data_IF_766549571896
#
_entry.id   IF_766549571896
#
_cell.length_a   1.000
_cell.length_b   1.000
_cell.length_c   1.000
_cell.angle_alpha   90.00
_cell.angle_beta   90.00
_cell.angle_gamma   90.00
#
_symmetry.space_group_name_H-M   'P 1'
#
loop_
_entity.id
_entity.type
_entity.pdbx_description
1 polymer ?
#
# COMPACT_ATOMS: atom_id res chain seq x y z
N UNK A 1 13.06 -4.25 17.57
CA UNK A 1 12.19 -5.37 16.93
C UNK A 1 12.87 -6.61 17.07
N UNK A 2 11.73 -7.60 17.95
CA UNK A 2 12.38 -9.03 18.08
C UNK A 2 13.25 -10.06 16.84
N UNK A 3 12.22 -9.67 16.08
CA UNK A 3 12.47 -10.56 14.87
C UNK A 3 12.57 -9.42 13.34
N UNK A 4 13.91 -9.57 12.73
CA UNK A 4 14.01 -9.14 11.76
C UNK A 4 13.30 -9.15 10.48
N UNK A 5 13.05 -8.29 9.84
CA UNK A 5 11.92 -9.11 8.88
C UNK A 5 11.65 -8.22 7.64
N UNK A 6 11.34 -8.32 6.34
CA UNK A 6 11.37 -7.70 5.11
C UNK A 6 10.17 -8.52 4.25
N UNK A 7 9.13 -7.10 3.20
CA UNK A 7 7.94 -7.90 3.05
C UNK A 7 6.89 -8.39 3.67
N UNK A 8 7.07 -7.39 5.31
CA UNK A 8 5.81 -7.24 6.26
C UNK A 8 5.14 -5.76 6.09
N UNK A 9 3.58 -5.72 6.80
CA UNK A 9 3.23 -4.35 6.73
C UNK A 9 3.25 -4.08 8.38
N UNK A 10 3.39 -3.15 8.28
CA UNK A 10 3.55 -1.79 9.23
C UNK A 10 1.97 -0.67 9.81
N UNK A 11 1.38 -0.93 10.59
CA UNK A 11 -0.07 -0.20 10.46
C UNK A 11 -0.07 0.33 12.27
N UNK A 12 -0.02 1.39 11.76
CA UNK A 12 -0.70 2.46 12.97
C UNK A 12 -1.91 2.51 13.52
N UNK A 13 -2.23 1.69 14.98
CA UNK A 13 -2.74 1.68 15.62
C UNK A 13 -3.64 3.09 16.56
N UNK A 14 -4.80 2.96 16.56
CA UNK A 14 -6.19 3.78 17.65
C UNK A 14 -4.69 3.75 19.01
N UNK A 15 -4.14 3.34 19.48
CA UNK A 15 -3.88 2.91 20.68
C UNK A 15 -2.65 3.67 20.67
N UNK A 16 -2.09 4.00 19.24
CA UNK A 16 -0.82 4.67 19.59
C UNK A 16 0.38 4.13 19.14
N UNK A 17 0.15 3.00 19.06
CA UNK A 17 1.15 1.69 18.95
C UNK A 17 1.05 1.14 17.41
N UNK A 18 2.26 0.66 16.98
CA UNK A 18 2.05 0.68 15.45
C UNK A 18 2.62 -1.32 15.41
N UNK A 19 1.68 -1.27 14.64
CA UNK A 19 1.36 -3.33 14.43
C UNK A 19 2.53 -3.91 13.51
N UNK A 20 3.32 -4.25 13.48
CA UNK A 20 4.37 -5.05 12.21
C UNK A 20 3.88 -6.66 12.68
N UNK A 21 3.33 -6.89 11.08
CA UNK A 21 2.86 -8.52 10.86
C UNK A 21 3.39 -9.04 9.85
N UNK A 22 3.87 -10.34 9.63
CA UNK A 22 4.31 -11.32 8.87
C UNK A 22 5.63 -10.80 7.84
N UNK A 23 6.07 -11.35 6.73
CA UNK A 23 6.99 -10.81 6.46
C UNK A 23 7.84 -12.49 6.18
N UNK A 24 9.70 -11.97 6.47
CA UNK A 24 10.38 -13.16 6.35
C UNK A 24 12.08 -12.15 6.34
N UNK A 25 12.91 -13.00 6.78
CA UNK A 25 14.19 -12.41 6.90
C UNK A 25 15.03 -13.18 6.13
N UNK A 26 14.68 -13.28 4.73
CA UNK A 26 15.83 -14.28 3.77
C UNK A 26 15.60 -15.65 4.09
N UNK A 27 15.50 -16.66 5.07
CA UNK A 27 14.97 -17.57 5.51
C UNK A 27 14.18 -18.30 4.42
N UNK A 28 14.05 -19.65 4.73
CA UNK A 28 13.15 -20.64 4.01
C UNK A 28 11.46 -20.25 4.31
N UNK A 29 10.92 -19.63 5.36
CA UNK A 29 9.59 -19.56 6.37
C UNK A 29 9.72 -18.41 6.20
N UNK A 30 8.19 -18.03 5.69
CA UNK A 30 7.18 -16.71 5.75
C UNK A 30 6.94 -16.82 7.30
N UNK A 31 6.74 -15.44 8.01
CA UNK A 31 6.41 -15.57 9.68
C UNK A 31 4.96 -15.20 9.63
N UNK A 32 4.66 -15.92 10.66
CA UNK A 32 3.24 -15.88 11.45
C UNK A 32 2.94 -14.41 12.16
N UNK A 33 4.30 -14.44 12.82
CA UNK A 33 4.35 -13.59 14.45
C UNK A 33 3.71 -12.47 13.97
N UNK A 34 3.23 -11.22 14.97
CA UNK A 34 3.14 -10.21 14.76
C UNK A 34 3.93 -9.67 15.98
N UNK A 35 4.40 -8.42 16.33
CA UNK A 35 4.69 -7.87 17.38
C UNK A 35 4.47 -5.93 17.22
N UNK A 36 4.53 -5.11 18.62
CA UNK A 36 3.99 -4.25 18.40
C UNK A 36 5.03 -3.37 18.92
N UNK A 37 5.02 -2.03 18.57
CA UNK A 37 5.70 -0.90 18.78
C UNK A 37 5.20 0.24 19.21
N UNK A 38 6.03 0.58 20.53
CA UNK A 38 5.68 1.70 20.94
C UNK A 38 6.81 2.94 20.91
N UNK A 39 6.29 3.76 20.29
CA UNK A 39 7.23 5.17 19.55
C UNK A 39 7.40 5.73 21.06
N UNK A 40 6.34 5.85 21.91
CA UNK A 40 6.83 6.73 23.14
C UNK A 40 7.96 6.20 23.91
N UNK A 41 7.88 4.89 23.94
CA UNK A 41 9.36 4.04 25.05
C UNK A 41 10.51 3.65 24.32
N UNK A 42 9.80 3.50 22.54
CA UNK A 42 10.78 2.52 22.00
C UNK A 42 10.97 0.97 21.74
N UNK A 43 9.95 0.70 22.80
CA UNK A 43 10.21 -0.62 23.31
C UNK A 43 9.12 -1.63 22.52
N UNK A 44 9.15 -3.03 21.87
CA UNK A 44 8.84 -3.90 21.24
C UNK A 44 8.18 -4.99 22.11
N UNK A 45 6.98 -5.53 21.98
CA UNK A 45 5.82 -6.85 22.64
C UNK A 45 5.43 -7.68 21.55
N UNK A 46 6.20 -8.47 21.90
CA UNK A 46 5.06 -10.29 21.01
C UNK A 46 3.93 -9.78 20.70
N UNK A 47 2.82 -10.08 20.26
CA UNK A 47 1.58 -10.25 20.45
C UNK A 47 0.82 -11.52 19.57
N UNK A 48 -0.19 -11.56 19.20
CA UNK A 48 -0.90 -13.10 19.00
C UNK A 48 -0.11 -13.35 17.37
N UNK A 49 -0.38 -14.09 16.92
CA UNK A 49 0.20 -14.90 15.56
C UNK A 49 -1.29 -14.86 14.59
N UNK A 50 -0.98 -14.41 13.44
CA UNK A 50 -1.73 -15.12 12.41
C UNK A 50 -1.55 -16.37 11.80
N UNK A 51 -2.83 -17.04 11.68
CA UNK A 51 -2.93 -18.36 11.41
C UNK A 51 -2.04 -18.46 10.54
N UNK A 52 -1.98 -17.80 8.78
CA UNK A 52 -1.03 -18.14 7.75
C UNK A 52 -0.44 -17.12 7.82
N UNK A 53 1.06 -18.05 7.34
CA UNK A 53 2.08 -17.35 7.09
C UNK A 53 1.84 -16.57 6.13
N UNK A 54 2.78 -15.19 6.16
CA UNK A 54 2.20 -14.65 5.03
C UNK A 54 3.05 -13.45 4.77
N UNK A 55 3.98 -12.95 3.03
CA UNK A 55 4.19 -11.64 3.48
C UNK A 55 3.59 -10.89 1.91
N UNK A 56 3.93 -9.62 1.52
CA UNK A 56 3.32 -9.14 0.68
C UNK A 56 1.62 -8.73 0.64
N UNK A 57 1.14 -8.47 1.93
CA UNK A 57 0.05 -8.56 1.91
C UNK A 57 -0.38 -7.14 2.23
N UNK A 58 -1.58 -6.76 2.46
CA UNK A 58 -1.96 -5.37 3.05
C UNK A 58 -2.50 -5.76 4.02
N UNK A 59 -2.44 -4.68 5.21
CA UNK A 59 -2.60 -4.15 6.41
C UNK A 59 -3.40 -3.18 7.03
N UNK A 60 -5.15 -2.90 7.05
CA UNK A 60 -5.68 -1.82 6.73
C UNK A 60 -6.47 -1.93 8.44
N UNK A 61 -6.07 -0.79 9.06
CA UNK A 61 -6.52 -0.37 10.14
C UNK A 61 -8.01 0.32 9.71
N UNK A 62 -8.94 -0.72 10.29
CA UNK A 62 -10.45 -0.20 10.38
C UNK A 62 -11.29 0.98 10.80
N UNK A 63 -11.94 1.50 10.68
CA UNK A 63 -12.94 2.24 11.43
C UNK A 63 -13.20 2.11 12.72
N UNK A 64 -13.50 0.62 13.22
CA UNK A 64 -14.00 -0.11 14.31
C UNK A 64 -12.27 -0.77 15.15
N UNK A 65 -11.30 0.00 14.77
CA UNK A 65 -10.19 -0.22 15.70
C UNK A 65 -9.18 -1.19 15.37
N UNK A 66 -10.05 -2.60 14.34
CA UNK A 66 -9.43 -3.56 14.26
C UNK A 66 -8.60 -3.51 12.79
N UNK A 67 -7.48 -4.32 12.50
CA UNK A 67 -6.94 -4.44 11.58
C UNK A 67 -7.00 -5.80 10.37
N UNK A 68 -7.85 -5.16 9.34
CA UNK A 68 -7.87 -6.36 8.29
C UNK A 68 -6.68 -6.58 7.56
N UNK A 69 -6.03 -8.04 7.82
CA UNK A 69 -5.10 -8.22 6.79
C UNK A 69 -4.98 -9.22 5.49
N UNK A 70 -4.66 -9.05 4.70
CA UNK A 70 -5.52 -9.71 3.52
C UNK A 70 -4.60 -9.95 2.28
N UNK A 71 -4.67 -11.22 2.18
CA UNK A 71 -4.01 -11.39 1.08
C UNK A 71 -2.41 -12.16 1.06
N UNK A 72 -1.62 -11.70 0.09
CA UNK A 72 -0.41 -12.18 0.09
C UNK A 72 0.45 -13.80 -0.06
N UNK A 73 1.30 -14.37 0.15
CA UNK A 73 1.51 -15.44 -0.23
C UNK A 73 2.54 -16.04 0.89
N UNK A 74 2.28 -17.19 1.08
CA UNK A 74 3.05 -18.34 1.75
C UNK A 74 3.78 -19.43 0.48
N UNK A 75 4.49 -20.54 1.42
CA UNK A 75 5.37 -21.39 0.73
C UNK A 75 4.58 -22.38 -0.33
N UNK A 76 2.85 -22.07 -0.07
CA UNK A 76 2.25 -22.90 -0.93
C UNK A 76 1.87 -22.61 -1.78
N UNK A 77 1.63 -20.90 -1.98
CA UNK A 77 1.11 -20.08 -3.17
C UNK A 77 0.63 -18.85 -2.52
N UNK A 78 -0.11 -18.21 -3.37
CA UNK A 78 -0.81 -17.01 -3.46
C UNK A 78 -2.15 -17.09 -2.27
N UNK A 79 -2.42 -16.31 -1.85
CA UNK A 79 -3.35 -16.17 -0.53
C UNK A 79 -4.86 -15.16 -1.34
N UNK A 80 -5.53 -15.47 -0.82
CA UNK A 80 -6.68 -15.26 -0.43
C UNK A 80 -7.56 -15.07 -0.02
N UNK A 81 -6.70 -15.45 1.72
CA UNK A 81 -7.21 -15.32 3.17
C UNK A 81 -7.27 -14.38 3.77
N UNK A 82 -7.98 -13.71 4.40
CA UNK A 82 -7.86 -12.24 5.67
C UNK A 82 -8.61 -13.02 6.68
N UNK A 83 -7.44 -11.97 7.83
CA UNK A 83 -7.63 -11.87 9.14
C UNK A 83 -7.60 -10.77 9.67
N UNK A 84 -8.44 -10.81 11.10
CA UNK A 84 -8.75 -9.37 11.61
C UNK A 84 -7.67 -9.37 13.22
N UNK A 85 -6.96 -8.59 13.81
CA UNK A 85 -6.08 -8.31 14.30
C UNK A 85 -7.18 -7.34 15.32
N UNK A 86 -7.24 -7.94 16.73
CA UNK A 86 -7.54 -7.06 17.48
C UNK A 86 -6.76 -6.08 18.21
N UNK A 87 -6.31 -5.01 18.57
CA UNK A 87 -5.35 -4.45 19.19
C UNK A 87 -5.82 -4.02 21.10
N UNK A 88 -7.34 -4.35 20.84
CA UNK A 88 -7.62 -4.53 22.54
C UNK A 88 -7.02 -5.50 23.54
N UNK A 89 -7.46 -7.26 22.50
CA UNK A 89 -6.95 -8.09 23.16
C UNK A 89 -6.05 -9.16 22.70
N UNK A 90 -5.20 -8.43 21.56
CA UNK A 90 -4.18 -8.77 21.14
C UNK A 90 -4.36 -10.07 19.75
N UNK A 91 -5.66 -10.65 19.83
CA UNK A 91 -5.97 -11.58 19.34
C UNK A 91 -6.01 -11.67 17.81
N UNK A 92 -6.30 -12.61 16.60
CA UNK A 92 -6.66 -12.83 15.68
C UNK A 92 -7.76 -13.53 15.54
N UNK A 93 -8.17 -13.09 14.47
CA UNK A 93 -9.81 -13.65 13.55
C UNK A 93 -9.67 -14.05 12.42
N UNK A 94 -10.00 -15.06 12.01
CA UNK A 94 -10.07 -15.28 10.50
C UNK A 94 -11.81 -14.82 9.66
N UNK A 95 -11.36 -13.87 8.79
CA UNK A 95 -12.40 -13.60 8.20
C UNK A 95 -13.06 -14.06 6.89
N UNK A 96 -13.89 -13.79 6.25
CA UNK A 96 -14.29 -14.46 4.71
C UNK A 96 -12.79 -14.02 3.99
N UNK A 97 -12.58 -14.99 2.97
CA UNK A 97 -11.77 -15.00 1.98
C UNK A 97 -11.78 -13.84 0.80
N UNK A 98 -11.44 -13.36 0.74
CA UNK A 98 -10.99 -12.45 -1.00
C UNK A 98 -11.77 -13.38 -2.19
N UNK A 99 -12.02 -12.96 -3.05
CA UNK A 99 -12.42 -13.53 -4.15
C UNK A 99 -11.40 -14.21 -4.90
N UNK A 100 -10.01 -13.29 -5.13
CA UNK A 100 -9.02 -13.39 -5.55
C UNK A 100 -7.95 -13.38 -4.93
N UNK A 101 -7.24 -14.35 -5.06
CA UNK A 101 -5.47 -14.22 -4.67
C UNK A 101 -4.87 -13.48 -5.18
N UNK A 102 -4.10 -12.37 -4.01
CA UNK A 102 -3.24 -11.08 -4.59
C UNK A 102 -1.68 -10.87 -3.70
N UNK A 103 -1.07 -10.81 -4.11
CA UNK A 103 0.43 -10.00 -3.61
C UNK A 103 0.71 -8.75 -4.60
N UNK A 104 1.14 -7.76 -3.74
CA UNK A 104 1.90 -6.38 -4.16
C UNK A 104 -0.53 -5.63 -4.81
N UNK A 105 -0.95 -5.74 -3.91
CA UNK A 105 -2.36 -4.85 -4.28
C UNK A 105 -1.86 -3.98 -2.99
N UNK A 106 -3.05 -2.92 -3.13
CA UNK A 106 -3.18 -1.82 -2.62
C UNK A 106 -4.47 -2.21 -1.50
N UNK A 107 -4.79 -2.01 -1.05
CA UNK A 107 -5.91 -1.74 -0.06
C UNK A 107 -6.47 -0.34 0.76
N UNK A 108 -7.39 0.17 0.68
CA UNK A 108 -7.82 1.55 0.97
C UNK A 108 -9.14 1.37 1.40
N UNK A 109 -9.17 2.28 2.53
CA UNK A 109 -10.14 2.26 3.25
C UNK A 109 -11.12 3.62 2.69
N UNK A 110 -12.34 3.40 2.27
CA UNK A 110 -13.59 4.33 1.78
C UNK A 110 -14.33 4.99 3.01
N UNK A 111 -14.80 6.21 2.52
CA UNK A 111 -15.42 7.23 3.23
C UNK A 111 -16.92 6.59 3.85
N UNK A 112 -17.06 5.07 3.07
CA UNK A 112 -18.53 4.65 3.91
C UNK A 112 -17.59 3.54 4.34
N UNK A 113 -16.30 3.09 4.42
CA UNK A 113 -16.12 2.06 6.18
C UNK A 113 -15.41 0.98 5.38
N UNK A 114 -16.37 0.72 3.99
CA UNK A 114 -15.89 -0.32 3.24
C UNK A 114 -14.28 -0.24 2.51
N UNK A 115 -13.38 -2.08 2.42
CA UNK A 115 -11.74 -1.67 2.32
C UNK A 115 -11.76 -1.93 0.76
N UNK A 116 -11.28 -0.78 -0.47
CA UNK A 116 -11.33 -1.18 -1.48
C UNK A 116 -10.02 -1.76 -1.35
N UNK A 117 -9.93 -3.38 -2.30
CA UNK A 117 -8.83 -4.21 -2.59
C UNK A 117 -8.16 -3.88 -4.12
N UNK A 118 -7.33 -3.42 -4.73
CA UNK A 118 -7.30 -3.56 -6.19
C UNK A 118 -5.77 -3.87 -6.81
N UNK A 119 -5.92 -4.35 -7.75
CA UNK A 119 -4.75 -5.01 -8.27
C UNK A 119 -4.02 -6.63 -8.08
N UNK A 120 -2.64 -6.17 -7.90
CA UNK A 120 -1.64 -6.91 -7.65
C UNK A 120 -1.48 -7.87 -8.52
N UNK A 121 -0.97 -9.14 -7.94
CA UNK A 121 0.01 -10.01 -9.12
C UNK A 121 -0.78 -11.89 -8.99
N UNK A 122 -0.64 -12.20 -9.09
CA UNK A 122 -1.07 -14.27 -9.10
C UNK A 122 -0.63 -15.10 -10.39
N UNK A 123 -0.35 -16.01 -10.19
CA UNK A 123 0.44 -17.19 -10.95
C UNK A 123 -1.26 -17.24 -12.38
N UNK A 124 -2.58 -17.24 -12.33
CA UNK A 124 -3.35 -17.73 -12.80
C UNK A 124 -3.23 -15.99 -14.27
N UNK A 125 -3.33 -14.85 -13.76
CA UNK A 125 -4.00 -13.72 -15.15
C UNK A 125 -2.22 -13.08 -14.60
N UNK A 126 -1.53 -13.23 -14.19
CA UNK A 126 -0.26 -12.39 -13.89
C UNK A 126 -0.18 -11.19 -13.14
N UNK A 127 -1.04 -10.21 -14.06
CA UNK A 127 -1.48 -8.91 -13.07
C UNK A 127 -2.82 -8.78 -13.35
N UNK A 128 -3.29 -8.29 -12.25
CA UNK A 128 -4.84 -7.97 -11.79
C UNK A 128 -5.03 -6.43 -11.98
N UNK A 129 -6.08 -6.56 -12.98
CA UNK A 129 -7.19 -5.04 -12.77
C UNK A 129 -8.49 -5.27 -11.80
N UNK A 130 -8.59 -6.50 -11.58
CA UNK A 130 -9.50 -6.75 -10.62
C UNK A 130 -9.50 -6.17 -9.49
N UNK A 131 -11.08 -5.51 -9.13
CA UNK A 131 -10.94 -4.66 -7.29
C UNK A 131 -12.12 -5.59 -6.76
N UNK A 132 -11.96 -5.79 -5.09
CA UNK A 132 -13.33 -6.05 -4.17
C UNK A 132 -12.76 -5.20 -2.84
N UNK A 133 -14.53 -5.42 -2.45
CA UNK A 133 -14.88 -4.40 -1.83
C UNK A 133 -15.26 -5.31 -0.15
N UNK A 134 -13.91 -5.11 0.79
CA UNK A 134 -14.29 -5.81 2.14
C UNK A 134 -15.58 -5.11 3.08
N UNK A 135 -16.25 -5.57 3.28
CA UNK A 135 -17.00 -4.90 4.39
C UNK A 135 -17.45 -5.22 6.17
N UNK A 136 -16.43 -4.42 6.30
CA UNK A 136 -16.20 -4.78 8.31
C UNK A 136 -17.60 -5.44 9.13
N UNK A 137 -18.15 -4.81 8.98
CA UNK A 137 -19.80 -4.83 9.44
C UNK A 137 -20.77 -6.60 9.44
N UNK A 138 -20.28 -6.98 8.00
CA UNK A 138 -20.35 -8.12 7.63
C UNK A 138 -19.59 -9.40 7.64
N UNK A 139 -18.10 -8.83 7.62
CA UNK A 139 -17.11 -9.94 7.10
C UNK A 139 -16.95 -10.76 5.97
N UNK A 140 -18.06 -9.63 4.86
CA UNK A 140 -17.83 -10.31 3.38
C UNK A 140 -16.92 -9.75 2.22
N UNK A 141 -16.64 -9.82 1.08
CA UNK A 141 -16.08 -9.64 0.36
C UNK A 141 -17.15 -9.91 -0.96
N UNK A 142 -17.13 -8.70 -1.62
CA UNK A 142 -17.91 -8.47 -2.96
C UNK A 142 -17.13 -7.74 -4.17
N UNK A 143 -17.04 -8.57 -5.35
CA UNK A 143 -16.76 -7.72 -6.46
C UNK A 143 -16.99 -6.51 -6.86
N UNK A 144 -16.50 -5.37 -7.37
CA UNK A 144 -16.69 -4.43 -8.11
C UNK A 144 -16.11 -3.93 -9.75
N UNK A 145 -15.85 -3.09 -9.91
CA UNK A 145 -15.73 -2.43 -11.55
C UNK A 145 -14.29 -2.85 -11.60
N UNK A 146 -13.44 -3.20 -12.70
CA UNK A 146 -12.07 -3.27 -12.93
C UNK A 146 -11.50 -2.03 -13.26
N UNK A 147 -10.00 -2.39 -13.19
CA UNK A 147 -9.47 -1.02 -13.97
C UNK A 147 -9.08 -1.23 -14.86
N UNK A 148 -9.14 -0.50 -15.75
CA UNK A 148 -8.57 -0.51 -16.97
C UNK A 148 -7.28 -0.72 -17.66
N UNK A 149 -6.45 -0.60 -16.91
CA UNK A 149 -5.11 -1.47 -16.92
C UNK A 149 -4.47 -2.23 -15.85
N UNK A 150 -4.58 -3.50 -15.75
CA UNK A 150 -3.99 -4.36 -15.04
C UNK A 150 -2.48 -3.87 -14.15
N UNK A 151 -2.22 -3.67 -12.94
CA UNK A 151 -0.93 -3.55 -12.60
C UNK A 151 -0.88 -4.21 -11.06
N UNK A 152 0.61 -4.46 -10.84
CA UNK A 152 1.10 -4.47 -9.64
C UNK A 152 1.80 -3.34 -9.08
N UNK A 153 2.16 -3.25 -7.89
CA UNK A 153 3.17 -2.10 -7.22
C UNK A 153 3.26 -0.91 -7.68
N UNK A 154 1.03 -0.58 -7.89
CA UNK A 154 0.76 1.05 -7.65
C UNK A 154 0.80 1.68 -6.27
N UNK A 155 0.46 2.80 -6.29
CA UNK A 155 -0.23 3.27 -5.30
C UNK A 155 -1.67 3.88 -5.53
N UNK A 156 -2.29 3.91 -4.65
CA UNK A 156 -3.94 4.52 -3.84
C UNK A 156 -3.74 5.20 -3.15
N UNK A 157 -4.51 5.91 -3.52
CA UNK A 157 -4.75 7.52 -2.64
C UNK A 157 -6.23 8.00 -2.84
N UNK A 158 -6.73 8.07 -1.49
CA UNK A 158 -7.85 8.95 -1.47
C UNK A 158 -7.85 10.20 -1.53
N UNK A 159 -8.60 10.66 -2.33
CA UNK A 159 -8.98 12.17 -2.67
C UNK A 159 -10.16 12.59 -1.95
N UNK A 160 -10.13 13.96 -2.09
CA UNK A 160 -10.93 14.81 -0.59
C UNK A 160 -12.13 14.72 -1.16
N UNK A 161 -12.89 14.60 -2.77
CA UNK A 161 -14.19 14.27 -3.12
C UNK A 161 -14.41 12.76 -2.78
N UNK A 162 -13.61 11.84 -2.14
CA UNK A 162 -14.06 10.53 -1.77
C UNK A 162 -14.03 9.67 -3.03
N UNK A 163 -13.17 10.06 -4.19
CA UNK A 163 -12.67 8.92 -5.26
C UNK A 163 -11.35 8.66 -4.56
N UNK A 164 -10.77 7.40 -5.16
CA UNK A 164 -9.50 6.78 -4.72
C UNK A 164 -9.13 7.10 -6.01
N UNK A 165 -7.15 7.55 -6.08
CA UNK A 165 -7.05 7.70 -7.11
C UNK A 165 -5.44 6.42 -6.94
N UNK A 166 -5.22 5.69 -7.85
CA UNK A 166 -4.56 4.64 -8.39
C UNK A 166 -4.31 5.00 -9.36
N UNK A 167 -2.21 4.85 -9.30
CA UNK A 167 -1.01 5.34 -9.97
C UNK A 167 -0.06 4.76 -10.48
N UNK A 168 0.34 4.72 -11.51
CA UNK A 168 1.81 3.61 -12.09
C UNK A 168 1.38 1.99 -11.89
N UNK A 169 2.49 1.51 -11.31
CA UNK A 169 2.78 0.05 -11.14
C UNK A 169 3.14 -0.72 -12.65
N UNK A 170 3.44 -2.06 -12.50
CA UNK A 170 3.83 -2.77 -13.69
C UNK A 170 2.91 -3.64 -14.04
N UNK A 171 3.24 -3.94 -15.52
CA UNK A 171 2.40 -5.20 -16.09
C UNK A 171 2.88 -5.51 -17.28
N UNK A 172 2.94 -6.79 -17.96
CA UNK A 172 3.96 -7.18 -18.90
C UNK A 172 3.98 -6.40 -20.27
N UNK A 173 2.63 -5.71 -20.22
CA UNK A 173 2.57 -5.41 -21.93
C UNK A 173 2.81 -4.24 -22.05
N UNK A 174 3.39 -3.20 -20.86
CA UNK A 174 4.14 -1.29 -21.22
C UNK A 174 4.94 -1.39 -19.65
N UNK A 175 5.52 -2.57 -19.12
CA UNK A 175 6.41 -2.82 -18.35
C UNK A 175 6.00 -1.60 -17.24
N UNK A 176 6.57 -0.46 -17.24
CA UNK A 176 6.60 0.57 -16.31
C UNK A 176 4.74 1.32 -16.33
N UNK A 177 4.43 2.19 -15.53
CA UNK A 177 2.69 2.61 -15.61
C UNK A 177 2.58 3.79 -15.45
N UNK A 178 2.45 4.80 -16.32
CA UNK A 178 2.70 6.19 -16.08
C UNK A 178 0.62 6.67 -15.78
N UNK A 179 0.23 5.70 -16.33
CA UNK A 179 -1.36 6.06 -15.94
C UNK A 179 -2.02 5.69 -14.73
N UNK A 180 -2.66 6.98 -14.83
CA UNK A 180 -3.76 6.98 -13.38
C UNK A 180 -5.27 7.01 -13.76
N UNK A 181 -5.89 6.29 -12.64
CA UNK A 181 -7.63 5.85 -12.89
C UNK A 181 -7.97 6.14 -10.98
N UNK A 182 -9.03 6.74 -11.42
CA UNK A 182 -10.20 6.93 -10.46
C UNK A 182 -11.17 6.22 -10.28
N UNK A 183 -11.15 5.88 -9.23
CA UNK A 183 -12.04 4.62 -8.68
C UNK A 183 -13.47 5.79 -8.16
N UNK A 184 -14.75 5.49 -8.45
CA UNK A 184 -15.68 6.19 -7.48
C UNK A 184 -16.86 4.81 -6.78
N UNK A 185 -16.33 5.13 -5.43
CA UNK A 185 -17.07 4.31 -4.26
C UNK A 185 -18.75 3.91 -4.64
N UNK A 186 -19.23 5.14 -5.10
CA UNK A 186 -20.34 5.71 -4.55
C UNK A 186 -20.94 4.52 -6.37
N UNK A 187 -20.40 4.02 -7.37
CA UNK A 187 -21.28 3.40 -8.22
C UNK A 187 -20.44 2.63 -8.79
N UNK A 188 -19.04 2.11 -8.40
CA UNK A 188 -18.26 1.01 -8.61
C UNK A 188 -17.60 0.94 -9.25
N UNK A 189 -17.44 2.71 -10.57
CA UNK A 189 -16.44 2.44 -11.69
C UNK A 189 -15.39 2.68 -11.70
N UNK A 190 -14.65 2.75 -12.84
CA UNK A 190 -13.25 3.14 -12.62
C UNK A 190 -13.10 4.35 -14.17
N UNK A 191 -12.30 5.41 -14.19
CA UNK A 191 -12.72 6.39 -15.20
C UNK A 191 -10.87 6.45 -14.88
N UNK A 192 -10.50 6.98 -16.60
CA UNK A 192 -9.03 7.57 -16.67
C UNK A 192 -8.63 8.84 -16.43
N UNK A 193 -7.77 9.06 -15.89
CA UNK A 193 -7.50 10.47 -15.61
C UNK A 193 -6.25 11.04 -16.17
N UNK A 194 -5.74 12.05 -15.91
CA UNK A 194 -4.43 12.32 -16.45
C UNK A 194 -3.33 11.68 -16.15
N UNK A 195 -2.18 11.17 -17.07
CA UNK A 195 -1.46 10.19 -16.85
C UNK A 195 0.21 11.10 -15.91
N UNK A 196 0.94 10.22 -15.44
CA UNK A 196 1.98 11.26 -14.83
C UNK A 196 3.03 10.88 -16.12
N UNK A 197 3.83 12.19 -16.32
CA UNK A 197 5.00 12.57 -17.00
C UNK A 197 6.42 11.41 -16.85
N UNK A 198 6.45 10.51 -15.93
CA UNK A 198 7.49 9.43 -16.03
C UNK A 198 6.53 7.93 -15.50
N UNK A 199 6.60 7.07 -15.69
CA UNK A 199 6.42 6.42 -15.52
C UNK A 199 7.15 5.40 -14.09
N UNK A 200 6.40 4.79 -13.57
CA UNK A 200 7.19 3.80 -12.28
C UNK A 200 6.21 3.07 -11.55
N UNK A 201 6.84 2.01 -11.03
CA UNK A 201 6.46 1.58 -9.79
C UNK A 201 7.30 1.84 -8.44
N UNK A 202 6.79 0.86 -7.24
CA UNK A 202 7.38 1.33 -5.98
C UNK A 202 7.66 2.46 -5.77
N UNK A 203 6.83 3.45 -6.46
CA UNK A 203 6.96 5.21 -5.50
C UNK A 203 6.09 4.93 -4.03
N UNK A 204 6.24 6.48 -3.49
CA UNK A 204 5.18 6.40 -2.75
C UNK A 204 4.29 7.53 -3.30
N UNK A 205 3.00 7.88 -2.26
CA UNK A 205 1.85 8.79 -2.89
C UNK A 205 2.14 9.34 -1.72
N UNK A 206 1.21 10.80 -1.26
CA UNK A 206 0.82 11.41 -0.28
C UNK A 206 -0.34 12.56 -0.81
N UNK A 207 -1.11 12.11 -0.21
CA UNK A 207 -2.42 12.94 -0.38
C UNK A 207 -2.09 14.33 0.59
N UNK A 208 -1.55 15.36 -0.13
CA UNK A 208 -1.20 16.93 0.92
C UNK A 208 -2.30 17.07 1.73
N UNK A 209 -2.15 18.26 2.23
CA UNK A 209 -3.17 19.12 2.79
C UNK A 209 -4.45 20.23 2.05
N UNK A 210 -3.40 20.48 0.68
CA UNK A 210 -3.83 20.49 -0.40
C UNK A 210 -4.86 19.95 -1.42
N UNK A 211 -4.70 18.76 -0.86
CA UNK A 211 -5.89 17.60 -1.61
C UNK A 211 -5.15 17.44 -2.89
N UNK A 212 -3.80 18.27 -3.25
CA UNK A 212 -2.98 17.17 -4.22
C UNK A 212 -2.03 16.03 -3.70
N UNK A 213 -2.02 15.02 -4.62
CA UNK A 213 -1.09 14.12 -4.60
C UNK A 213 0.08 13.88 -4.81
N UNK A 214 1.15 14.04 -3.86
CA UNK A 214 2.77 13.62 -4.55
C UNK A 214 3.40 12.60 -4.82
N UNK A 215 3.27 12.18 -5.75
CA UNK A 215 4.34 11.10 -6.39
C UNK A 215 5.51 11.48 -6.35
N UNK A 216 5.92 10.60 -5.50
CA UNK A 216 7.94 10.47 -5.57
C UNK A 216 8.51 9.08 -5.55
N UNK A 217 9.87 9.50 -6.22
CA UNK A 217 10.38 8.61 -6.52
C UNK A 217 10.05 6.95 -7.28
N UNK A 218 10.24 5.92 -6.94
CA UNK A 218 10.34 4.87 -7.27
C UNK A 218 11.15 4.05 -8.84
N UNK A 219 10.79 3.06 -9.38
CA UNK A 219 11.23 2.63 -10.07
C UNK A 219 11.34 2.63 -11.88
N UNK A 220 11.71 3.11 -12.50
CA UNK A 220 11.66 2.90 -14.12
C UNK A 220 12.30 2.92 -15.25
N UNK A 221 12.35 1.96 -16.18
CA UNK A 221 13.39 2.10 -17.07
C UNK A 221 14.69 1.21 -16.95
N UNK A 222 15.03 0.53 -15.49
CA UNK A 222 16.11 -0.08 -15.30
C UNK A 222 16.74 1.11 -14.30
N UNK A 223 15.98 2.00 -13.72
CA UNK A 223 16.83 3.11 -12.98
C UNK A 223 16.05 3.16 -11.98
N UNK A 224 16.62 3.28 -10.39
CA UNK A 224 15.52 4.78 -9.61
C UNK A 224 15.59 5.63 -9.84
N UNK A 225 14.19 6.25 -9.70
CA UNK A 225 13.68 7.80 -9.48
C UNK A 225 14.24 8.45 -8.51
N UNK A 226 14.45 9.70 -8.41
CA UNK A 226 14.62 11.05 -7.45
C UNK A 226 13.41 12.16 -7.67
N UNK A 227 12.58 12.05 -8.77
CA UNK A 227 11.56 12.49 -9.96
C UNK A 227 10.65 12.69 -8.69
N UNK A 228 9.94 13.38 -8.35
CA UNK A 228 8.16 13.61 -7.81
C UNK A 228 7.11 14.55 -8.66
N UNK A 229 6.13 14.18 -8.99
CA UNK A 229 4.78 14.88 -9.48
C UNK A 229 3.84 14.92 -8.66
N UNK A 230 3.14 16.19 -8.68
CA UNK A 230 2.06 16.22 -8.60
C UNK A 230 0.30 16.04 -8.81
N UNK A 231 -0.50 15.15 -8.63
CA UNK A 231 -1.42 15.60 -9.17
C UNK A 231 -2.45 16.83 -8.68
N UNK A 232 -3.06 17.60 -9.74
CA UNK A 232 -4.02 17.95 -9.44
C UNK A 232 -5.51 17.52 -9.79
N UNK A 233 -6.54 17.62 -8.68
CA UNK A 233 -7.94 16.83 -9.15
C UNK A 233 -8.67 17.87 -9.38
N UNK A 234 -8.71 18.76 -9.44
CA UNK A 234 -9.27 19.72 -10.25
C UNK A 234 -9.11 20.22 -11.38
N UNK A 235 -8.13 19.52 -12.10
CA UNK A 235 -7.60 20.29 -13.68
C UNK A 235 -7.47 18.50 -14.13
N UNK A 236 -7.55 17.52 -13.13
CA UNK A 236 -6.81 16.02 -13.62
C UNK A 236 -5.34 16.35 -14.09
N UNK A 237 -4.64 17.15 -14.01
CA UNK A 237 -3.23 16.93 -14.71
C UNK A 237 -2.07 16.49 -13.40
N UNK A 238 -0.58 16.59 -14.09
CA UNK A 238 0.11 16.03 -13.32
C UNK A 238 1.57 17.29 -13.69
N UNK A 239 1.46 17.34 -11.95
CA UNK A 239 2.69 19.33 -12.75
C UNK A 239 4.27 17.94 -11.99
N UNK A 240 5.37 18.57 -12.67
CA UNK A 240 6.37 17.81 -12.12
C UNK A 240 6.95 19.13 -11.19
N UNK A 241 7.13 18.29 -9.95
CA UNK A 241 7.73 19.48 -8.88
C UNK A 241 9.09 19.17 -8.38
N UNK A 242 9.74 19.85 -6.91
CA UNK A 242 10.70 19.40 -7.25
C UNK A 242 11.27 17.78 -7.02
N UNK A 243 12.59 17.81 -6.87
CA UNK A 243 13.42 16.22 -6.83
C UNK A 243 13.59 15.69 -5.75
N UNK A 244 13.86 14.20 -5.10
CA UNK A 244 14.82 13.91 -3.70
C UNK A 244 16.02 14.19 -4.13
N UNK A 245 16.84 14.48 -2.89
CA UNK A 245 18.32 14.19 -3.52
C UNK A 245 18.82 13.19 -4.15
N UNK A 246 18.04 12.06 -3.41
CA UNK A 246 18.33 10.40 -4.15
C UNK A 246 17.03 9.91 -4.48
N UNK A 247 18.20 9.02 -5.81
CA UNK A 247 16.74 8.22 -6.33
C UNK A 247 16.44 6.54 -5.51
N UNK A 248 15.26 6.70 -5.46
CA UNK A 248 15.17 6.19 -4.34
C UNK A 248 13.57 5.02 -4.84
N UNK A 249 13.90 3.71 -4.81
CA UNK A 249 12.50 2.84 -4.75
C UNK A 249 11.86 2.23 -3.55
N UNK A 250 11.36 1.32 -3.06
CA UNK A 250 10.90 1.23 -1.70
C UNK A 250 11.14 1.54 -0.31
N UNK A 251 11.06 2.51 -0.53
CA UNK A 251 11.44 3.97 0.38
C UNK A 251 9.73 4.04 0.83
N UNK A 252 9.59 4.89 2.14
CA UNK A 252 8.47 5.10 2.85
C UNK A 252 8.31 6.69 2.75
N UNK A 253 7.42 7.10 2.67
CA UNK A 253 6.83 8.67 2.61
C UNK A 253 5.49 8.59 3.84
N UNK A 254 5.85 9.94 4.57
CA UNK A 254 5.09 10.24 6.04
C UNK A 254 5.11 11.94 5.58
N UNK A 255 3.58 11.99 6.02
CA UNK A 255 3.11 13.22 5.91
C UNK A 255 3.73 13.96 7.14
N UNK A 256 4.13 15.01 7.95
CA UNK A 256 4.19 15.28 9.31
C UNK A 256 2.94 16.25 9.41
N UNK A 257 3.13 16.61 10.96
CA UNK A 257 2.12 17.52 11.14
C UNK A 257 2.16 19.36 10.44
N UNK A 258 3.33 19.45 9.93
CA UNK A 258 3.78 20.46 9.58
C UNK A 258 3.94 20.99 8.15
N UNK A 259 3.02 19.53 7.27
CA UNK A 259 2.73 19.43 5.93
C UNK A 259 3.81 18.86 5.38
N UNK A 260 4.85 19.06 5.79
CA UNK A 260 6.50 18.57 5.24
C UNK A 260 5.86 16.92 4.72
N UNK A 261 6.60 16.12 3.63
CA UNK A 261 6.73 14.93 3.24
C UNK A 261 8.58 14.44 3.81
N UNK A 262 8.03 13.28 4.89
CA UNK A 262 9.24 13.31 5.22
C UNK A 262 10.01 11.23 3.84
N UNK A 263 10.69 11.80 3.53
CA UNK A 263 11.12 10.62 3.06
C UNK A 263 11.89 9.80 3.61
N UNK A 264 12.01 8.56 3.64
CA UNK A 264 12.97 7.41 4.36
C UNK A 264 13.19 6.43 4.12
N UNK A 265 14.47 5.35 3.87
CA UNK A 265 14.59 4.21 3.71
C UNK A 265 15.22 4.11 2.21
N UNK A 266 14.41 3.04 1.46
CA UNK A 266 14.77 2.66 0.26
C UNK A 266 15.91 1.96 -0.12
N UNK A 267 16.03 2.19 -1.27
CA UNK A 267 17.40 1.46 -1.92
C UNK A 267 17.11 2.26 -3.66
N UNK A 268 18.76 2.29 -4.23
CA UNK A 268 18.97 2.81 -5.82
C UNK A 268 19.84 1.46 -5.71
N UNK A 269 20.16 0.69 -6.85
CA UNK A 269 20.22 -0.45 -7.27
C UNK A 269 20.84 -1.37 -6.32
N UNK A 270 22.33 -2.14 -6.01
CA UNK A 270 22.31 -2.77 -4.87
C UNK A 270 22.58 -1.85 -3.52
N UNK A 271 22.45 -0.25 -3.27
CA UNK A 271 22.73 0.16 -2.28
C UNK A 271 20.90 0.04 -1.68
N UNK A 272 21.46 -0.03 -0.30
CA UNK A 272 20.32 0.10 0.66
C UNK A 272 20.51 1.47 1.60
N UNK A 273 19.56 2.36 1.56
CA UNK A 273 19.78 3.67 2.73
C UNK A 273 19.36 3.78 3.73
N UNK A 274 19.90 4.29 4.58
CA UNK A 274 19.11 4.60 6.36
C UNK A 274 18.87 6.01 6.41
N UNK A 275 19.55 6.52 5.40
CA UNK A 275 18.94 7.89 5.28
C UNK A 275 17.53 8.66 5.24
N UNK A 276 17.47 9.93 5.97
CA UNK A 276 16.11 10.31 5.75
C UNK A 276 15.86 12.11 4.67
N UNK A 277 15.00 12.59 4.21
CA UNK A 277 15.22 13.66 3.73
C UNK A 277 13.57 14.24 3.76
N UNK A 278 13.62 15.65 3.77
CA UNK A 278 12.22 16.49 3.65
C UNK A 278 12.12 16.69 2.03
N UNK A 279 11.26 16.55 1.76
CA UNK A 279 10.65 17.01 0.63
C UNK A 279 9.83 18.37 0.35
N UNK A 280 10.13 19.29 0.47
CA UNK A 280 9.38 20.41 0.09
C UNK A 280 8.96 21.01 -1.12
N UNK A 281 7.22 20.80 -0.68
CA UNK A 281 6.76 21.42 -1.62
C UNK A 281 6.35 22.78 -2.21
N UNK A 282 7.12 23.06 -3.25
CA UNK A 282 7.73 24.75 -3.39
C UNK A 282 5.77 24.75 -3.52
#
# INVERSE_FOLDING_TARGET
MNVARIDHTASRLANGLVLVIGGHNGRASYFKSAELYNESTGNWTITGNISIARRFHTATTLANGLVLVAGGRNNDGYLNSAELYNPSTGTWTTTANMNVERIDHTASILANGLVLVTGGYNDDVKYLNSAELYNPSTGTWTTTGNMNAARQFHTASALENGLILVTGGYNDDVKYLNSAELYNPSIGTWTTTGNMNTAREFHTASTLASGSVLVAGGYSCASSLNSAELYNLSTSTWTITGSMSIARYYHTASILANGKVLVTSGRSGTAFFNSAEFYLSI
#
